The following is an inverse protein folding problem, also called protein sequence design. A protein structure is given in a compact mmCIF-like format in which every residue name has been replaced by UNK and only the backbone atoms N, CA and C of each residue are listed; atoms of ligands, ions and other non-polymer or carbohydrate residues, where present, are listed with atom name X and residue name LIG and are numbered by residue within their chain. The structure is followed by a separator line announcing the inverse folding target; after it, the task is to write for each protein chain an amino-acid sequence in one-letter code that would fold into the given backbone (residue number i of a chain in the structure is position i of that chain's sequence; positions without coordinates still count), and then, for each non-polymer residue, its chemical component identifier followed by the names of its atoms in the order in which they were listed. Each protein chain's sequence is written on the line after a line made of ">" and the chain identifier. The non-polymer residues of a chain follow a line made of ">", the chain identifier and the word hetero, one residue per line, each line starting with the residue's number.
data_IF_815488781179
#
_entry.id   IF_815488781179
#
_cell.length_a   1.000
_cell.length_b   1.000
_cell.length_c   1.000
_cell.angle_alpha   90.00
_cell.angle_beta   90.00
_cell.angle_gamma   90.00
#
_symmetry.space_group_name_H-M   'P 1'
#
loop_
_entity.id
_entity.type
_entity.pdbx_description
1 polymer ?
#
# COMPACT_ATOMS: atom_id res chain seq x y z
N UNK A 1 -28.78 -40.59 13.58
CA UNK A 1 -28.03 -39.33 13.34
C UNK A 1 -26.53 -39.37 13.18
N UNK A 2 -25.82 -39.73 11.87
CA UNK A 2 -24.51 -39.48 11.61
C UNK A 2 -24.68 -38.20 11.68
N UNK A 3 -23.24 -37.67 12.66
CA UNK A 3 -23.04 -35.85 12.33
C UNK A 3 -21.90 -36.98 11.70
N UNK A 4 -21.41 -35.85 10.51
CA UNK A 4 -20.56 -36.16 9.48
C UNK A 4 -19.69 -35.29 10.14
N UNK A 5 -18.47 -35.75 11.13
CA UNK A 5 -17.49 -34.38 10.97
C UNK A 5 -16.39 -34.34 9.90
N UNK A 6 -16.70 -32.99 9.24
CA UNK A 6 -16.21 -32.74 7.89
C UNK A 6 -14.56 -32.29 8.62
N UNK A 7 -13.58 -32.88 8.85
CA UNK A 7 -11.96 -32.53 9.17
C UNK A 7 -12.18 -31.03 7.71
N UNK A 8 -12.52 -29.93 8.27
CA UNK A 8 -12.14 -28.42 7.46
C UNK A 8 -10.42 -28.47 7.69
N UNK A 9 -9.80 -28.79 6.31
CA UNK A 9 -8.14 -28.24 7.03
C UNK A 9 -8.14 -26.57 6.23
N UNK A 10 -6.64 -26.38 6.70
CA UNK A 10 -6.23 -25.13 6.17
C UNK A 10 -6.03 -24.98 5.05
N UNK A 11 -5.50 -26.19 4.28
CA UNK A 11 -5.73 -26.09 2.58
C UNK A 11 -6.80 -26.00 1.71
N UNK A 12 -8.32 -26.08 2.44
CA UNK A 12 -9.49 -25.76 1.11
C UNK A 12 -9.66 -24.96 1.71
N UNK A 13 -9.14 -23.57 2.43
CA UNK A 13 -9.42 -22.27 2.46
C UNK A 13 -8.18 -21.44 1.51
N UNK A 14 -7.60 -22.01 0.73
CA UNK A 14 -6.29 -21.30 0.30
C UNK A 14 -6.64 -20.30 -0.92
N UNK A 15 -6.12 -19.47 -0.94
CA UNK A 15 -6.52 -18.22 -1.97
C UNK A 15 -7.53 -17.00 -1.36
N UNK A 16 -7.20 -16.35 -2.86
CA UNK A 16 -8.17 -15.03 -2.56
C UNK A 16 -9.95 -15.14 -2.55
N UNK A 17 -10.50 -14.75 -1.67
CA UNK A 17 -11.97 -14.27 -1.40
C UNK A 17 -12.55 -12.94 -1.37
N UNK A 18 -13.18 -12.88 -2.10
CA UNK A 18 -13.96 -11.44 -1.75
C UNK A 18 -15.71 -11.51 -1.05
N UNK A 19 -15.67 -10.70 -0.26
CA UNK A 19 -16.72 -10.68 0.89
C UNK A 19 -17.91 -9.76 0.15
N UNK A 20 -17.93 -9.51 -0.72
CA UNK A 20 -19.14 -8.73 -1.08
C UNK A 20 -19.21 -9.19 -2.79
N UNK A 21 -20.83 -8.56 -3.20
CA UNK A 21 -21.44 -8.92 -3.98
C UNK A 21 -20.73 -8.54 -5.36
N UNK A 22 -20.71 -9.47 -6.44
CA UNK A 22 -20.58 -9.06 -7.41
C UNK A 22 -20.74 -7.61 -8.22
N UNK A 23 -19.81 -6.76 -8.36
CA UNK A 23 -20.29 -5.66 -9.42
C UNK A 23 -21.02 -4.15 -8.31
N UNK A 24 -20.15 -4.14 -6.84
CA UNK A 24 -19.59 -3.50 -5.96
C UNK A 24 -18.47 -2.41 -6.60
N UNK A 25 -18.60 -0.80 -6.06
CA UNK A 25 -17.42 -0.30 -6.50
C UNK A 25 -16.23 -0.64 -5.70
N UNK A 26 -16.54 -1.18 -4.16
CA UNK A 26 -15.18 -1.24 -3.05
C UNK A 26 -15.24 -3.12 -3.21
N UNK A 27 -14.35 -2.85 -2.83
CA UNK A 27 -13.54 -4.34 -2.50
C UNK A 27 -13.58 -4.93 -0.91
N UNK A 28 -13.51 -6.32 -0.59
CA UNK A 28 -13.42 -5.90 0.59
C UNK A 28 -12.77 -7.94 0.33
N UNK A 29 -11.66 -7.91 0.70
CA UNK A 29 -10.82 -9.15 0.31
C UNK A 29 -10.00 -10.07 1.09
N UNK A 30 -9.87 -10.67 1.47
CA UNK A 30 -9.48 -11.81 2.45
C UNK A 30 -7.69 -13.31 1.30
N UNK A 31 -7.33 -12.36 1.40
CA UNK A 31 -6.07 -13.72 0.65
C UNK A 31 -5.15 -14.52 1.63
N UNK A 32 -5.56 -15.86 1.70
CA UNK A 32 -5.21 -16.68 2.58
C UNK A 32 -4.43 -18.00 1.77
N UNK A 33 -2.94 -17.29 2.37
CA UNK A 33 -1.47 -18.15 1.34
C UNK A 33 -0.87 -19.57 2.16
N UNK A 34 -0.10 -20.12 1.92
CA UNK A 34 0.29 -21.66 2.34
C UNK A 34 0.99 -21.73 3.88
N UNK A 35 1.55 -20.87 4.03
CA UNK A 35 2.29 -20.34 5.32
C UNK A 35 2.08 -19.87 6.44
N UNK A 36 -0.05 -20.39 6.55
CA UNK A 36 -0.89 -20.26 7.68
C UNK A 36 -1.06 -18.49 7.72
N UNK A 37 -0.58 -17.21 7.21
CA UNK A 37 -0.70 -16.12 6.89
C UNK A 37 -1.91 -15.66 6.05
N UNK A 38 -1.93 -14.57 6.36
CA UNK A 38 -3.57 -14.13 5.22
C UNK A 38 -3.44 -12.87 5.24
N UNK A 39 -4.15 -12.05 4.02
CA UNK A 39 -3.58 -10.11 3.78
C UNK A 39 -5.77 -9.89 4.00
N UNK A 40 -5.91 -8.86 4.62
CA UNK A 40 -7.08 -8.10 4.54
C UNK A 40 -6.81 -7.22 3.87
N UNK A 41 -7.45 -6.78 3.12
CA UNK A 41 -7.61 -5.30 2.11
C UNK A 41 -9.22 -5.08 2.08
N UNK A 42 -9.67 -3.93 2.35
CA UNK A 42 -11.15 -3.01 2.42
C UNK A 42 -10.66 -1.75 1.53
N UNK A 43 -12.02 -0.84 0.96
CA UNK A 43 -11.65 -0.16 0.43
C UNK A 43 -12.27 0.41 -1.44
N UNK A 44 -11.82 1.00 -2.19
CA UNK A 44 -12.57 1.39 -3.25
C UNK A 44 -11.19 1.43 -4.55
N UNK A 45 -12.20 1.88 -5.11
CA UNK A 45 -10.72 2.36 -6.49
C UNK A 45 -9.57 3.32 -6.38
N UNK A 46 -9.27 3.84 -5.01
CA UNK A 46 -8.07 4.62 -4.70
C UNK A 46 -7.34 4.59 -4.00
N UNK A 47 -7.48 3.82 -3.39
CA UNK A 47 -6.66 2.79 -1.97
C UNK A 47 -7.35 1.78 -1.32
N UNK A 48 -6.80 1.30 -0.26
CA UNK A 48 -7.37 0.42 1.18
C UNK A 48 -8.05 1.77 2.01
N UNK A 49 -9.31 1.92 2.44
CA UNK A 49 -10.01 2.43 3.46
C UNK A 49 -9.30 1.65 5.03
N UNK A 50 -8.84 0.36 4.54
CA UNK A 50 -8.59 -0.45 5.76
C UNK A 50 -8.19 -1.59 5.47
N UNK A 51 -7.28 -1.70 5.92
CA UNK A 51 -6.03 -2.88 5.58
C UNK A 51 -5.35 -3.96 7.01
N UNK A 52 -4.97 -5.24 7.00
CA UNK A 52 -4.83 -6.22 7.79
C UNK A 52 -3.64 -7.25 7.25
N UNK A 53 -2.86 -7.70 7.89
CA UNK A 53 -2.05 -8.92 8.11
C UNK A 53 -1.97 -9.37 9.45
N UNK A 54 -2.11 -11.22 8.97
CA UNK A 54 -2.03 -12.11 10.18
C UNK A 54 -2.21 -13.74 9.68
N UNK A 55 -2.43 -14.28 11.12
CA UNK A 55 -2.20 -15.65 10.45
C UNK A 55 -3.84 -16.02 10.84
N UNK A 56 -4.02 -17.07 10.36
CA UNK A 56 -5.37 -17.66 10.40
C UNK A 56 -5.22 -19.18 10.73
N UNK A 57 -6.55 -19.67 11.48
CA UNK A 57 -6.14 -21.04 11.90
C UNK A 57 -7.94 -21.65 11.83
N UNK A 58 -7.96 -23.37 11.16
CA UNK A 58 -8.91 -23.59 11.04
C UNK A 58 -9.23 -24.57 12.53
N UNK A 59 -10.07 -24.50 13.58
CA UNK A 59 -10.25 -25.04 14.74
C UNK A 59 -11.37 -26.11 14.56
N UNK A 60 -12.10 -26.84 14.82
CA UNK A 60 -13.31 -27.86 14.02
C UNK A 60 -14.09 -27.39 13.21
N UNK A 61 -14.96 -26.39 13.59
CA UNK A 61 -15.87 -25.19 12.59
C UNK A 61 -15.65 -24.15 12.70
N UNK A 62 -14.71 -23.60 13.17
CA UNK A 62 -14.25 -22.26 13.41
C UNK A 62 -12.96 -21.75 12.49
N UNK A 63 -12.81 -20.56 11.89
CA UNK A 63 -11.98 -19.84 11.07
C UNK A 63 -11.46 -18.68 12.21
N UNK A 64 -10.44 -18.77 12.84
CA UNK A 64 -9.38 -17.61 13.44
C UNK A 64 -9.02 -16.93 13.09
N UNK A 65 -8.97 -15.35 12.47
CA UNK A 65 -8.22 -14.56 12.16
C UNK A 65 -7.53 -13.80 12.78
N UNK A 66 -6.05 -13.68 12.94
CA UNK A 66 -5.47 -13.52 14.28
C UNK A 66 -4.76 -12.04 13.24
N UNK A 67 -5.54 -10.79 13.49
CA UNK A 67 -4.28 -9.72 13.26
C UNK A 67 -3.50 -9.14 13.57
N UNK A 68 -2.07 -9.45 13.23
CA UNK A 68 -1.21 -8.72 13.85
C UNK A 68 -0.50 -7.89 13.46
N UNK A 69 0.99 -7.55 13.29
CA UNK A 69 1.58 -5.68 13.40
C UNK A 69 1.50 -6.07 11.41
N UNK A 70 1.28 -5.06 10.89
CA UNK A 70 2.28 -5.70 9.35
C UNK A 70 3.68 -5.53 9.26
N UNK A 71 4.06 -6.45 8.34
CA UNK A 71 5.11 -6.35 7.95
C UNK A 71 6.61 -4.41 7.72
N UNK A 72 7.28 -4.28 8.21
CA UNK A 72 8.10 -2.99 8.24
C UNK A 72 8.00 -2.76 6.93
N UNK A 73 7.84 -3.21 5.70
CA UNK A 73 8.34 -3.42 4.33
C UNK A 73 7.76 -2.56 3.63
N UNK A 74 6.33 -2.38 3.90
CA UNK A 74 5.27 -1.48 3.49
C UNK A 74 5.54 0.18 3.63
N UNK A 75 6.99 0.63 4.22
CA UNK A 75 7.04 2.65 4.27
C UNK A 75 8.08 2.75 3.17
N UNK A 76 7.21 3.77 2.70
CA UNK A 76 7.87 4.57 1.55
C UNK A 76 9.39 4.82 2.07
N UNK A 77 10.38 4.84 0.94
CA UNK A 77 11.80 4.66 1.26
C UNK A 77 12.42 6.13 0.12
N UNK A 78 13.43 7.12 0.93
CA UNK A 78 14.07 7.95 0.53
C UNK A 78 15.61 7.52 0.50
N UNK A 79 16.28 7.36 -0.31
CA UNK A 79 17.60 7.86 -0.94
C UNK A 79 18.30 8.58 -1.58
N UNK A 80 18.93 9.73 -0.57
CA UNK A 80 19.60 11.11 -1.01
C UNK A 80 21.07 10.46 -1.55
N UNK A 81 21.52 11.00 -2.55
CA UNK A 81 23.04 10.93 -2.86
C UNK A 81 23.26 12.77 -3.04
N UNK A 82 24.42 13.33 -2.32
CA UNK A 82 24.36 14.96 -2.10
C UNK A 82 26.00 15.04 -2.59
N UNK A 83 26.09 16.14 -3.69
CA UNK A 83 27.18 16.34 -3.96
C UNK A 83 27.57 18.03 -3.43
N UNK A 84 28.46 18.26 -3.86
CA UNK A 84 28.98 19.74 -3.57
C UNK A 84 28.63 20.73 -4.69
N UNK A 85 27.69 21.44 -5.06
CA UNK A 85 27.44 22.27 -5.79
C UNK A 85 28.45 23.73 -6.40
N UNK A 86 29.60 23.26 -7.29
CA UNK A 86 30.49 24.07 -8.13
C UNK A 86 30.22 25.00 -8.80
N UNK A 87 28.84 25.29 -9.48
CA UNK A 87 28.25 26.36 -9.93
C UNK A 87 27.00 27.52 -8.87
N UNK A 88 26.55 28.10 -9.35
CA UNK A 88 25.34 29.07 -8.98
C UNK A 88 24.45 28.60 -9.32
N UNK A 89 24.61 27.42 -9.97
CA UNK A 89 23.42 26.67 -10.17
C UNK A 89 22.71 25.56 -8.80
N UNK A 90 21.59 25.11 -8.38
CA UNK A 90 21.16 23.90 -7.42
C UNK A 90 20.54 23.28 -8.60
N UNK A 91 21.06 21.61 -8.91
CA UNK A 91 20.25 21.07 -9.21
C UNK A 91 20.11 19.80 -8.42
N UNK A 92 18.40 19.19 -8.51
CA UNK A 92 18.01 18.42 -7.95
C UNK A 92 17.40 17.42 -9.17
N UNK A 93 18.15 15.98 -8.81
CA UNK A 93 17.38 14.90 -9.68
C UNK A 93 16.39 14.62 -8.79
N UNK A 94 15.35 13.80 -9.52
CA UNK A 94 14.44 12.82 -8.91
C UNK A 94 13.77 11.66 -9.84
N UNK A 95 14.23 10.37 -8.98
CA UNK A 95 13.54 9.37 -9.56
C UNK A 95 12.21 8.89 -8.45
N UNK A 96 11.30 8.52 -9.39
CA UNK A 96 10.10 8.15 -8.26
C UNK A 96 9.50 6.69 -8.98
N UNK A 97 9.52 5.48 -8.17
CA UNK A 97 9.20 4.06 -8.02
C UNK A 97 8.27 4.27 -7.21
N UNK A 98 7.39 2.87 -7.37
CA UNK A 98 6.78 2.28 -6.27
C UNK A 98 7.55 1.38 -5.59
N UNK A 99 6.82 0.79 -4.31
CA UNK A 99 7.50 -0.67 -3.89
C UNK A 99 8.36 -1.56 -4.57
N UNK A 100 7.33 -1.78 -5.54
CA UNK A 100 7.86 -2.85 -6.41
C UNK A 100 8.83 -2.47 -7.62
N UNK A 101 9.34 -1.21 -7.14
CA UNK A 101 10.47 -0.85 -8.75
C UNK A 101 9.42 -0.01 -10.02
N UNK A 102 8.57 -0.30 -10.20
CA UNK A 102 7.69 0.49 -11.20
C UNK A 102 7.62 1.84 -11.13
N UNK A 103 8.06 2.49 -12.07
CA UNK A 103 8.56 4.25 -12.41
C UNK A 103 6.91 4.60 -12.36
N UNK A 104 7.17 5.69 -11.73
CA UNK A 104 5.26 6.58 -11.23
C UNK A 104 4.91 7.42 -12.52
N UNK A 105 4.94 6.88 -13.29
CA UNK A 105 4.89 7.37 -15.21
C UNK A 105 3.78 8.36 -14.91
N UNK A 106 4.18 9.65 -14.85
CA UNK A 106 3.21 10.86 -15.11
C UNK A 106 2.70 11.83 -13.53
N UNK A 107 3.35 11.36 -12.85
CA UNK A 107 3.30 12.02 -11.45
C UNK A 107 3.97 12.77 -11.32
N UNK A 108 3.03 13.97 -10.70
CA UNK A 108 4.13 15.38 -10.43
C UNK A 108 4.78 15.56 -9.09
N UNK A 109 5.78 15.92 -9.92
CA UNK A 109 6.59 16.22 -8.44
C UNK A 109 6.97 18.08 -8.19
N UNK A 110 6.62 18.99 -7.31
CA UNK A 110 6.26 20.17 -7.27
C UNK A 110 7.62 20.57 -6.43
N UNK A 111 8.22 21.48 -6.78
CA UNK A 111 9.72 21.81 -6.42
C UNK A 111 8.93 23.81 -5.49
N UNK A 112 8.92 23.59 -4.07
CA UNK A 112 7.97 24.48 -3.40
C UNK A 112 9.46 25.68 -2.68
N UNK A 113 9.65 26.85 -2.93
CA UNK A 113 10.78 27.65 -2.15
C UNK A 113 9.74 28.89 -2.27
N UNK A 114 10.20 30.08 -2.77
CA UNK A 114 10.07 31.43 -2.93
C UNK A 114 8.66 31.22 -4.34
N UNK A 115 9.25 30.45 -5.32
CA UNK A 115 8.28 30.14 -6.13
C UNK A 115 7.97 28.62 -6.30
N UNK A 116 6.65 28.46 -6.95
CA UNK A 116 6.56 27.01 -6.89
C UNK A 116 6.70 26.48 -8.57
N UNK A 117 7.66 25.72 -8.75
CA UNK A 117 8.21 24.76 -9.62
C UNK A 117 7.69 23.34 -10.29
N UNK A 118 6.73 23.18 -11.16
CA UNK A 118 5.76 21.68 -10.90
C UNK A 118 7.12 21.06 -12.04
N UNK A 119 6.87 19.92 -12.01
CA UNK A 119 7.12 19.07 -12.66
C UNK A 119 6.54 17.50 -13.11
N UNK A 120 6.30 16.92 -14.42
CA UNK A 120 5.69 15.66 -14.69
C UNK A 120 6.90 14.91 -14.20
N UNK A 121 6.90 13.67 -14.22
CA UNK A 121 8.38 12.64 -14.16
C UNK A 121 7.27 11.95 -15.39
N UNK A 122 8.80 11.90 -16.50
CA UNK A 122 8.87 10.93 -17.42
C UNK A 122 8.35 9.25 -17.62
N UNK A 123 8.58 8.78 -18.77
CA UNK A 123 8.20 6.98 -18.63
C UNK A 123 9.20 6.35 -17.72
N UNK A 124 10.53 7.02 -17.44
CA UNK A 124 11.22 6.47 -16.39
C UNK A 124 11.88 6.56 -15.51
N UNK A 125 10.27 7.71 -14.35
CA UNK A 125 9.93 8.11 -13.49
C UNK A 125 11.12 9.15 -12.96
N UNK A 126 11.56 9.85 -14.33
CA UNK A 126 12.27 10.96 -13.97
C UNK A 126 12.09 12.17 -13.98
N UNK A 127 12.33 12.85 -12.82
CA UNK A 127 12.43 14.43 -13.38
C UNK A 127 13.71 14.87 -12.92
N UNK A 128 14.13 16.55 -12.99
CA UNK A 128 15.65 17.02 -12.61
C UNK A 128 15.19 18.41 -12.61
N UNK A 129 14.93 19.36 -11.44
CA UNK A 129 14.65 20.86 -11.18
C UNK A 129 16.98 21.07 -11.52
N UNK A 130 16.39 22.80 -11.72
CA UNK A 130 17.55 23.44 -12.23
C UNK A 130 17.70 24.45 -11.67
N UNK A 131 17.91 24.88 -10.57
CA UNK A 131 17.34 26.54 -10.13
C UNK A 131 19.00 27.24 -10.08
N UNK A 132 18.67 28.47 -10.77
CA UNK A 132 19.83 29.82 -11.20
C UNK A 132 19.95 30.52 -10.40
N UNK A 133 18.94 30.73 -9.85
CA UNK A 133 18.72 31.67 -8.59
C UNK A 133 20.36 31.44 -7.19
N UNK A 134 20.65 32.94 -6.84
CA UNK A 134 21.43 32.77 -5.30
C UNK A 134 20.65 32.15 -4.31
N UNK A 135 21.14 31.51 -3.31
CA UNK A 135 20.42 30.85 -2.19
C UNK A 135 19.81 31.15 -1.37
N UNK A 136 19.67 32.94 -1.66
CA UNK A 136 19.41 33.95 -0.95
C UNK A 136 17.86 34.47 -1.12
N UNK A 137 17.84 34.28 -2.96
CA UNK A 137 16.43 34.21 -3.90
C UNK A 137 15.39 33.35 -4.01
N UNK A 138 16.02 32.18 -2.94
CA UNK A 138 15.30 30.57 -3.00
C UNK A 138 14.04 29.98 -1.86
N UNK A 139 14.42 31.08 -1.03
CA UNK A 139 12.98 31.30 0.30
C UNK A 139 13.67 30.47 1.30
N UNK A 140 12.89 30.98 2.38
CA UNK A 140 13.53 30.54 3.90
C UNK A 140 13.47 29.36 3.77
N UNK A 141 12.34 28.38 2.87
CA UNK A 141 12.11 26.79 3.05
C UNK A 141 12.34 26.38 1.67
N UNK A 142 13.10 25.18 1.23
CA UNK A 142 12.95 24.53 -0.01
C UNK A 142 12.59 23.17 0.40
N UNK A 143 11.58 22.72 -0.60
CA UNK A 143 11.39 21.23 -0.23
C UNK A 143 10.43 20.98 -1.51
N UNK A 144 10.48 19.59 -1.50
CA UNK A 144 9.91 18.72 -2.54
C UNK A 144 8.67 18.05 -1.96
N UNK A 145 6.76 18.84 -2.68
CA UNK A 145 6.47 17.74 -2.68
C UNK A 145 5.91 16.75 -3.46
N UNK A 146 5.94 16.37 -3.21
CA UNK A 146 5.32 14.80 -3.99
C UNK A 146 3.67 13.99 -3.49
N UNK A 147 3.04 14.18 -4.81
CA UNK A 147 1.97 13.78 -4.64
C UNK A 147 1.11 12.87 -6.12
N UNK A 148 0.85 11.47 -5.74
CA UNK A 148 0.36 11.06 -7.17
C UNK A 148 -0.51 10.29 -6.41
N UNK A 149 -2.05 10.33 -7.22
CA UNK A 149 -3.15 9.18 -6.64
C UNK A 149 -2.98 8.18 -6.20
N UNK A 150 -3.58 7.61 -4.96
CA UNK A 150 -3.04 6.14 -4.80
C UNK A 150 -2.07 5.70 -3.68
N UNK A 151 -1.16 6.97 -3.71
CA UNK A 151 0.06 6.95 -2.88
C UNK A 151 -0.20 8.15 -1.96
N UNK A 152 0.85 7.61 -0.76
CA UNK A 152 1.33 8.55 0.39
C UNK A 152 2.02 9.85 -0.24
N UNK A 153 1.61 11.09 0.31
CA UNK A 153 1.90 12.12 0.33
C UNK A 153 3.29 12.43 0.89
N UNK A 154 4.42 12.77 0.38
CA UNK A 154 5.46 13.07 1.05
C UNK A 154 6.25 14.37 0.84
N UNK A 155 6.54 15.00 1.79
CA UNK A 155 7.66 16.19 1.65
C UNK A 155 8.92 15.64 2.28
N UNK A 156 9.73 16.56 1.05
CA UNK A 156 11.24 15.87 1.59
C UNK A 156 11.98 17.71 1.26
N UNK A 157 12.97 17.73 2.62
CA UNK A 157 13.35 19.24 2.69
C UNK A 157 14.56 19.20 1.67
N UNK A 158 15.23 20.28 1.19
CA UNK A 158 16.35 20.02 0.40
C UNK A 158 17.46 21.21 1.52
N UNK A 159 18.27 20.98 1.14
CA UNK A 159 19.97 21.67 1.40
C UNK A 159 19.98 23.03 -0.05
N UNK A 160 20.17 24.08 0.30
CA UNK A 160 19.24 24.94 -0.88
C UNK A 160 21.41 25.19 -1.42
N UNK A 161 22.28 24.57 -0.19
CA UNK A 161 24.12 24.62 -0.91
C UNK A 161 24.17 23.46 -1.96
N UNK A 162 23.66 22.21 -1.72
CA UNK A 162 24.25 21.15 -2.48
C UNK A 162 22.80 21.09 -3.09
N UNK A 163 23.77 19.89 -4.65
CA UNK A 163 23.18 19.42 -5.41
C UNK A 163 22.49 17.81 -5.12
N UNK A 164 21.18 17.33 -5.13
CA UNK A 164 20.88 16.03 -4.88
C UNK A 164 20.14 15.26 -5.47
N UNK A 165 20.71 14.02 -5.61
CA UNK A 165 19.91 12.96 -6.66
C UNK A 165 19.33 12.15 -5.46
N UNK A 166 17.72 12.28 -5.48
CA UNK A 166 16.82 11.69 -4.45
C UNK A 166 16.68 9.97 -5.79
N UNK A 167 16.35 9.07 -5.08
CA UNK A 167 15.92 7.90 -5.33
C UNK A 167 14.40 7.64 -4.43
N UNK A 168 12.99 7.84 -4.98
CA UNK A 168 12.09 7.79 -3.53
C UNK A 168 11.74 6.66 -4.33
N UNK A 169 10.86 5.72 -3.75
CA UNK A 169 10.34 4.56 -3.32
C UNK A 169 8.47 4.91 -2.44
N UNK A 170 7.43 5.34 -3.57
CA UNK A 170 6.42 5.60 -2.87
C UNK A 170 5.77 4.77 -2.10
N UNK A 171 4.89 4.70 -0.95
CA UNK A 171 4.07 3.61 -0.35
C UNK A 171 2.74 4.19 -1.19
N UNK A 172 1.89 2.90 -1.39
CA UNK A 172 0.44 3.07 -1.58
C UNK A 172 0.06 3.83 -0.10
N UNK A 173 -0.99 4.65 -0.74
CA UNK A 173 -2.09 5.57 0.87
C UNK A 173 -2.65 3.87 1.53
N UNK A 174 -2.65 4.19 2.76
CA UNK A 174 -3.13 3.46 3.99
C UNK A 174 -3.58 3.47 4.09
N UNK A 175 -5.17 2.83 4.10
CA UNK A 175 -5.85 3.30 5.04
C UNK A 175 -5.89 2.58 6.49
N UNK A 176 -7.33 2.75 7.79
CA UNK A 176 -6.49 2.30 8.83
C UNK A 176 -6.10 0.41 8.75
N UNK A 177 -5.18 0.65 9.89
CA UNK A 177 -4.34 -0.47 9.98
C UNK A 177 -5.75 -1.16 10.90
N UNK A 178 -5.96 -2.38 10.44
CA UNK A 178 -6.71 -3.45 11.91
C UNK A 178 -5.51 -4.47 12.74
N UNK A 179 -4.95 -4.27 13.46
CA UNK A 179 -3.71 -5.15 14.24
C UNK A 179 -4.59 -5.32 16.22
N UNK A 180 -3.96 -6.12 16.50
CA UNK A 180 -4.34 -6.76 17.89
C UNK A 180 -5.95 -6.79 17.92
N UNK A 181 -6.36 -7.59 16.94
CA UNK A 181 -7.75 -7.97 16.94
C UNK A 181 -7.62 -9.94 16.83
N UNK A 182 -8.70 -10.27 16.94
CA UNK A 182 -9.10 -11.64 16.71
C UNK A 182 -9.95 -11.86 16.20
N UNK A 183 -10.67 -12.43 15.48
CA UNK A 183 -11.91 -12.54 14.68
C UNK A 183 -12.31 -13.71 14.43
N UNK A 184 -13.67 -14.47 14.64
CA UNK A 184 -14.01 -15.86 14.84
C UNK A 184 -15.34 -16.02 14.27
N UNK A 185 -14.98 -16.81 13.13
CA UNK A 185 -15.79 -17.00 12.39
C UNK A 185 -16.11 -18.90 12.02
N UNK A 186 -17.60 -19.11 11.91
CA UNK A 186 -17.93 -20.05 12.02
C UNK A 186 -18.38 -20.65 10.55
N UNK A 187 -17.63 -21.57 10.23
CA UNK A 187 -17.77 -22.00 9.09
C UNK A 187 -18.87 -23.25 8.82
N UNK A 188 -19.92 -22.97 7.82
CA UNK A 188 -20.74 -23.78 7.73
C UNK A 188 -21.24 -24.20 6.23
N UNK A 189 -20.13 -23.91 5.28
CA UNK A 189 -19.99 -24.47 3.85
C UNK A 189 -18.54 -24.53 3.28
N UNK A 190 -17.81 -25.50 2.57
CA UNK A 190 -16.66 -25.02 1.96
C UNK A 190 -16.54 -25.62 0.43
N UNK A 191 -16.69 -24.89 -0.44
CA UNK A 191 -16.89 -25.71 -1.86
C UNK A 191 -15.44 -25.05 -2.63
N UNK A 192 -15.63 -25.14 -3.76
CA UNK A 192 -14.28 -24.51 -4.56
C UNK A 192 -14.67 -23.37 -4.93
N UNK A 193 -15.45 -22.67 -4.88
CA UNK A 193 -16.03 -21.26 -5.47
C UNK A 193 -16.49 -19.95 -4.08
N UNK A 194 -16.51 -20.97 -2.97
CA UNK A 194 -16.90 -20.34 -1.63
C UNK A 194 -16.54 -20.41 -0.50
N UNK A 195 -17.17 -19.89 0.25
CA UNK A 195 -17.13 -20.36 1.77
C UNK A 195 -17.99 -19.53 1.99
N UNK A 196 -19.28 -20.59 2.97
CA UNK A 196 -20.55 -20.05 3.55
C UNK A 196 -19.37 -19.63 5.28
N UNK A 197 -19.90 -18.41 5.65
CA UNK A 197 -19.90 -18.24 7.20
C UNK A 197 -20.87 -17.86 7.95
N UNK A 198 -20.56 -17.67 9.38
CA UNK A 198 -21.10 -16.59 10.17
C UNK A 198 -20.72 -16.39 11.38
N UNK A 199 -20.78 -14.81 11.39
CA UNK A 199 -20.73 -14.01 12.75
C UNK A 199 -21.74 -14.60 14.24
N UNK A 200 -21.66 -13.72 14.88
CA UNK A 200 -22.68 -13.71 16.15
C UNK A 200 -23.85 -13.50 15.26
N UNK A 201 -23.59 -12.73 14.15
CA UNK A 201 -24.96 -11.87 13.99
C UNK A 201 -25.76 -12.13 12.73
N UNK A 202 -24.99 -12.76 11.62
CA UNK A 202 -25.47 -13.26 10.51
C UNK A 202 -24.85 -14.13 9.83
N UNK A 203 -25.04 -14.90 8.95
CA UNK A 203 -24.37 -15.51 8.20
C UNK A 203 -24.32 -14.95 6.25
N UNK A 204 -23.08 -15.02 5.95
CA UNK A 204 -22.33 -14.17 4.75
C UNK A 204 -21.47 -15.55 4.00
N UNK A 205 -21.26 -15.26 3.07
CA UNK A 205 -20.88 -16.09 1.71
C UNK A 205 -19.73 -14.99 1.52
N UNK A 206 -18.00 -15.74 0.96
CA UNK A 206 -17.22 -15.53 0.26
C UNK A 206 -17.21 -16.25 -0.46
N UNK A 207 -16.78 -15.31 -1.89
CA UNK A 207 -16.86 -15.95 -3.02
C UNK A 207 -14.93 -15.86 -3.67
N UNK A 208 -14.53 -16.98 -4.00
CA UNK A 208 -12.82 -17.13 -4.25
C UNK A 208 -13.31 -16.60 -5.60
N UNK A 209 -12.18 -15.54 -5.65
CA UNK A 209 -11.77 -14.89 -6.60
C UNK A 209 -11.00 -16.00 -7.64
N UNK A 210 -11.33 -15.97 -8.42
CA UNK A 210 -10.78 -16.75 -9.65
C UNK A 210 -9.65 -16.15 -10.80
N UNK A 211 -8.56 -15.96 -10.70
CA UNK A 211 -7.32 -15.43 -11.66
C UNK A 211 -7.71 -15.53 -13.19
#
# INVERSE_FOLDING_TARGET
>A
MLLSNIAISQAQIEGSYSALAKGQESYKVYTFLEDDTFEYHYGASLADDEYGYGTYGITGDNLVLNFDTPPVENAYRIKATKWNNTNDSLVIKVRLFDLKQNPMVGAYVDLVGAEIQKKKVDIHGQTTFKILDEPSKRGDSLYLDINYVGFEKIKVGLIQEINMDFNINLSPLKGELIYDQIDTLHIREINEDKILLRDENEEFTWHKIRE
#
